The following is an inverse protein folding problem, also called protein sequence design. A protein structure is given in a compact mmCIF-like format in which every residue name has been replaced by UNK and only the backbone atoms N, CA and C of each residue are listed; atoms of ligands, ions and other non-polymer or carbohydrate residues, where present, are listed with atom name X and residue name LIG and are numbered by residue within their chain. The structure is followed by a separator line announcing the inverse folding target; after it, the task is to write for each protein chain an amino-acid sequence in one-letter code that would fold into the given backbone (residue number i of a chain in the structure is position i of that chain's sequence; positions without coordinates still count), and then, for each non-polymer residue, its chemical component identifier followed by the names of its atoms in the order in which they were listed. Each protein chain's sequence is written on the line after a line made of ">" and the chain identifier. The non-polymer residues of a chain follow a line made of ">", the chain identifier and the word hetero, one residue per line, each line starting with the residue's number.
data_IF_520321962457
#
_entry.id   IF_520321962457
#
_cell.length_a   1.000
_cell.length_b   1.000
_cell.length_c   1.000
_cell.angle_alpha   90.00
_cell.angle_beta   90.00
_cell.angle_gamma   90.00
#
_symmetry.space_group_name_H-M   'P 1'
#
loop_
_entity.id
_entity.type
_entity.pdbx_description
1 polymer ?
#
# COMPACT_ATOMS: atom_id res chain seq x y z
N UNK A 1 6.39 10.69 4.78
CA UNK A 1 7.46 9.78 3.83
C UNK A 1 6.60 8.50 3.86
N UNK A 2 6.07 8.45 4.73
CA UNK A 2 4.99 6.78 4.10
C UNK A 2 4.26 6.75 3.05
N UNK A 3 3.80 7.47 2.18
CA UNK A 3 3.10 8.01 1.27
C UNK A 3 3.63 7.37 -0.46
N UNK A 4 5.18 7.62 -0.22
CA UNK A 4 6.05 7.43 -1.36
C UNK A 4 6.50 5.67 -0.93
N UNK A 5 6.81 5.03 0.34
CA UNK A 5 6.47 3.84 0.61
C UNK A 5 5.49 3.03 0.01
N UNK A 6 4.03 3.59 0.39
CA UNK A 6 2.77 2.77 -0.03
C UNK A 6 2.90 3.07 -1.79
N UNK A 7 3.01 3.92 -2.38
CA UNK A 7 3.41 4.14 -3.75
C UNK A 7 4.27 3.02 -4.28
N UNK A 8 5.08 2.71 -3.72
CA UNK A 8 6.78 1.86 -4.41
C UNK A 8 5.50 0.16 -4.25
N UNK A 9 5.16 0.18 -2.57
CA UNK A 9 4.65 -1.24 -2.80
C UNK A 9 3.75 -1.68 -3.87
N UNK A 10 2.51 -0.61 -3.81
CA UNK A 10 1.79 -0.56 -4.81
C UNK A 10 2.61 -1.12 -6.24
N UNK A 11 3.33 -0.40 -6.93
CA UNK A 11 3.76 -0.62 -7.75
C UNK A 11 4.47 -2.19 -8.40
N UNK A 12 4.90 -2.66 -6.84
CA UNK A 12 5.72 -3.73 -7.39
C UNK A 12 3.81 -4.61 -7.58
N UNK A 13 3.41 -4.39 -6.69
CA UNK A 13 1.85 -5.51 -6.59
C UNK A 13 1.66 -5.58 -7.81
N UNK A 14 1.32 -4.40 -8.61
CA UNK A 14 0.63 -3.86 -9.61
C UNK A 14 1.39 -4.39 -10.89
N UNK A 15 3.01 -4.75 -10.85
CA UNK A 15 3.63 -4.99 -11.67
C UNK A 15 3.25 -6.47 -12.02
N UNK A 16 3.31 -7.11 -10.74
CA UNK A 16 3.32 -7.97 -10.74
C UNK A 16 1.98 -8.91 -11.77
N UNK A 17 1.05 -8.52 -10.80
CA UNK A 17 -0.38 -9.08 -11.56
C UNK A 17 -0.65 -8.84 -13.12
N UNK A 18 0.40 -7.26 -13.45
CA UNK A 18 0.19 -6.79 -14.75
C UNK A 18 1.10 -8.26 -15.66
N UNK A 19 2.03 -8.93 -15.34
CA UNK A 19 2.58 -9.59 -15.37
C UNK A 19 1.99 -10.70 -15.35
N UNK A 20 0.82 -11.45 -14.48
CA UNK A 20 0.41 -12.54 -14.62
C UNK A 20 -0.83 -12.76 -15.75
N UNK A 21 -1.51 -11.19 -15.50
CA UNK A 21 -2.22 -11.07 -16.66
C UNK A 21 -2.17 -11.05 -18.50
N UNK A 22 -0.77 -10.66 -18.17
CA UNK A 22 -0.38 -10.42 -19.66
C UNK A 22 0.65 -11.71 -20.19
N UNK A 23 1.39 -12.39 -19.33
CA UNK A 23 2.14 -12.94 -20.08
C UNK A 23 2.48 -14.51 -19.14
N UNK A 24 0.91 -14.56 -18.46
CA UNK A 24 0.99 -16.08 -17.62
C UNK A 24 2.45 -16.48 -16.77
N UNK A 25 2.73 -15.14 -16.35
CA UNK A 25 4.17 -15.47 -15.94
C UNK A 25 4.34 -14.66 -14.44
N UNK A 26 3.27 -14.78 -13.97
CA UNK A 26 2.94 -13.97 -12.12
C UNK A 26 4.28 -14.62 -11.75
N UNK A 27 4.67 -13.69 -10.79
CA UNK A 27 6.08 -14.27 -9.67
C UNK A 27 5.47 -14.51 -8.49
N UNK A 28 4.45 -13.96 -7.84
CA UNK A 28 3.02 -14.03 -6.51
C UNK A 28 2.41 -15.07 -7.65
N UNK A 29 1.80 -16.16 -7.03
CA UNK A 29 0.54 -17.19 -7.29
C UNK A 29 -0.42 -15.90 -6.34
N UNK A 30 -2.13 -16.46 -6.91
CA UNK A 30 -2.98 -16.12 -6.57
C UNK A 30 -3.38 -15.49 -4.94
N UNK A 31 -2.76 -16.75 -3.83
CA UNK A 31 -2.75 -16.30 -2.70
C UNK A 31 -2.03 -15.03 -2.44
N UNK A 32 -0.55 -14.84 -2.61
CA UNK A 32 0.40 -13.85 -2.65
C UNK A 32 -0.09 -13.21 -2.86
N UNK A 33 -0.97 -12.97 -4.06
CA UNK A 33 -1.64 -11.55 -4.50
C UNK A 33 -2.33 -10.97 -3.64
N UNK A 34 -3.43 -11.67 -3.45
CA UNK A 34 -4.07 -11.24 -1.98
C UNK A 34 -3.51 -10.78 -0.94
N UNK A 35 -2.38 -11.67 -0.54
CA UNK A 35 -2.12 -10.95 0.65
C UNK A 35 -1.19 -9.48 0.46
N UNK A 36 -0.15 -9.58 -0.89
CA UNK A 36 0.15 -8.04 -1.15
C UNK A 36 -0.48 -6.88 -0.86
N UNK A 37 -2.17 -7.02 -1.34
CA UNK A 37 -3.36 -5.92 -1.08
C UNK A 37 -3.41 -5.84 -0.05
N UNK A 38 -3.78 -7.17 0.76
CA UNK A 38 -3.80 -6.67 2.42
C UNK A 38 -2.98 -5.74 2.95
N UNK A 39 -1.42 -6.23 2.89
CA UNK A 39 -0.90 -4.83 3.45
C UNK A 39 -0.69 -3.85 2.79
N UNK A 40 -0.85 -3.78 1.87
CA UNK A 40 -0.95 -2.33 1.20
C UNK A 40 -2.54 -1.82 1.62
N UNK A 41 -3.23 -2.11 2.14
CA UNK A 41 -4.59 -1.60 2.71
C UNK A 41 -3.96 -0.97 4.36
N UNK A 42 -3.88 -1.79 5.00
CA UNK A 42 -2.72 -2.01 6.41
C UNK A 42 -1.58 -0.60 5.79
N UNK A 43 -1.22 -0.67 5.33
CA UNK A 43 0.18 0.89 4.92
C UNK A 43 -1.11 1.69 4.67
N UNK A 44 -1.76 1.89 4.33
CA UNK A 44 -2.60 3.37 3.74
C UNK A 44 -3.41 3.63 4.88
N UNK A 45 -4.50 2.58 5.75
CA UNK A 45 -4.85 2.93 6.92
C UNK A 45 -4.00 3.85 7.58
N UNK A 46 -2.45 3.25 7.93
CA UNK A 46 -1.70 3.80 9.22
C UNK A 46 -1.07 5.33 8.85
N UNK A 47 -1.31 5.47 7.80
CA UNK A 47 -0.37 6.31 6.92
C UNK A 47 -1.55 7.30 6.98
N UNK A 48 -3.27 7.16 7.08
CA UNK A 48 -4.33 8.23 7.38
C UNK A 48 -4.23 8.44 8.66
N UNK A 49 -3.93 7.47 9.71
CA UNK A 49 -4.35 7.73 11.11
C UNK A 49 -3.12 8.58 11.71
N UNK A 50 -1.77 8.10 11.09
CA UNK A 50 -0.70 9.02 11.70
C UNK A 50 -1.47 10.51 11.00
N UNK A 51 -1.56 10.72 9.96
CA UNK A 51 -1.82 12.17 9.35
C UNK A 51 -2.83 12.98 10.17
N UNK A 52 -3.88 12.09 10.58
CA UNK A 52 -5.16 12.51 11.55
C UNK A 52 -4.71 13.08 12.58
N UNK A 53 -3.98 12.36 13.40
CA UNK A 53 -3.40 12.10 14.41
C UNK A 53 -2.34 13.56 14.62
N UNK A 54 -1.29 13.44 13.68
CA UNK A 54 -0.72 15.19 13.21
C UNK A 54 -1.31 16.39 13.40
N UNK A 55 -2.46 16.38 12.28
CA UNK A 55 -3.66 17.27 12.45
C UNK A 55 -4.18 17.71 13.63
N UNK A 56 -4.46 16.49 14.34
CA UNK A 56 -5.36 16.97 16.05
C UNK A 56 -4.66 17.66 16.48
N UNK A 57 -3.26 17.10 16.84
CA UNK A 57 -2.15 17.78 17.71
C UNK A 57 -1.70 19.07 17.41
N UNK A 58 -1.65 19.52 15.97
CA UNK A 58 -1.65 20.78 15.34
C UNK A 58 -2.73 21.57 15.97
N UNK A 59 -4.24 21.10 15.95
CA UNK A 59 -5.28 21.70 16.32
C UNK A 59 -5.51 22.53 17.63
N UNK A 60 -4.94 21.48 18.58
CA UNK A 60 -4.71 21.33 19.89
C UNK A 60 -3.57 22.73 20.74
N UNK A 61 -3.04 23.07 19.58
CA UNK A 61 -1.78 24.05 20.15
C UNK A 61 -1.75 25.38 19.33
N UNK A 62 -3.05 26.08 19.30
CA UNK A 62 -3.44 27.12 18.25
C UNK A 62 -4.72 27.46 20.03
#
# INVERSE_FOLDING_TARGET
>A
MFLYGSLIVFIIFFTNVALGAFADSAFLGDVGEMLVLFVASLLFVVAILRKEAERAESEDSE
#
